data_IF_729124281829
#
_entry.id   IF_729124281829
#
_cell.length_a   1.000
_cell.length_b   1.000
_cell.length_c   1.000
_cell.angle_alpha   90.00
_cell.angle_beta   90.00
_cell.angle_gamma   90.00
#
_symmetry.space_group_name_H-M   'P 1'
#
loop_
_entity.id
_entity.type
_entity.pdbx_description
1 polymer ?
#
# COMPACT_ATOMS: atom_id res chain seq x y z
N UNK A 1 7.13 5.49 -0.80
CA UNK A 1 7.41 5.38 -2.50
C UNK A 1 8.63 6.58 -2.88
N UNK A 2 8.68 7.63 -2.03
CA UNK A 2 9.99 8.68 -2.65
C UNK A 2 9.44 8.81 -4.11
N UNK A 3 8.14 9.47 -4.42
CA UNK A 3 7.86 10.05 -5.97
C UNK A 3 7.67 11.00 -5.55
N UNK A 4 7.16 11.88 -6.65
CA UNK A 4 6.96 13.42 -6.90
C UNK A 4 5.39 13.29 -6.61
N UNK A 5 5.16 14.58 -5.97
CA UNK A 5 3.77 14.49 -5.19
C UNK A 5 3.18 13.99 -4.67
N UNK A 6 4.19 12.63 -3.66
CA UNK A 6 3.67 11.74 -2.58
C UNK A 6 3.17 12.43 -1.33
N UNK A 7 3.36 13.96 -1.63
CA UNK A 7 2.93 14.78 -0.19
C UNK A 7 1.42 15.51 -0.85
N UNK A 8 1.65 14.93 -2.04
CA UNK A 8 -0.35 16.05 -1.91
C UNK A 8 -1.10 15.57 -1.44
N UNK A 9 -2.34 16.75 -0.88
CA UNK A 9 -3.29 16.11 -0.20
C UNK A 9 -4.37 15.46 -1.13
N UNK A 10 -4.85 14.46 -0.26
CA UNK A 10 -5.83 13.45 -1.33
C UNK A 10 -4.40 12.20 -1.29
N UNK A 11 -3.29 11.99 -1.21
CA UNK A 11 -2.10 10.96 -0.97
C UNK A 11 -2.15 10.47 0.29
N UNK A 12 -2.20 9.30 0.66
CA UNK A 12 -2.25 8.63 1.69
C UNK A 12 -1.85 7.32 1.72
N UNK A 13 -1.46 6.70 3.08
CA UNK A 13 -0.99 5.37 3.10
C UNK A 13 -2.45 4.52 3.39
N UNK A 14 -2.35 3.46 3.50
CA UNK A 14 -3.51 2.76 3.54
C UNK A 14 -3.95 2.85 5.19
N UNK A 15 -3.10 2.41 5.89
CA UNK A 15 -2.94 2.78 7.49
C UNK A 15 -3.62 3.71 7.96
N UNK A 16 -3.29 4.97 7.29
CA UNK A 16 -3.99 5.83 8.00
C UNK A 16 -5.29 6.14 7.21
N UNK A 17 -5.51 5.49 5.82
CA UNK A 17 -6.94 5.73 5.98
C UNK A 17 -8.01 5.28 6.04
N UNK A 18 -7.48 3.71 7.01
CA UNK A 18 -8.17 2.86 7.36
C UNK A 18 -8.77 2.96 8.39
N UNK A 19 -7.79 3.82 9.35
CA UNK A 19 -7.41 3.77 10.56
C UNK A 19 -8.72 5.35 10.22
N UNK A 20 -9.25 6.34 10.03
CA UNK A 20 -9.77 7.50 9.94
C UNK A 20 -11.09 7.16 9.83
N UNK A 21 -11.04 6.02 8.59
CA UNK A 21 -12.58 5.07 8.16
C UNK A 21 -12.98 4.40 9.62
N UNK A 22 -12.14 3.39 10.15
CA UNK A 22 -12.39 1.95 11.67
C UNK A 22 -12.48 2.96 12.86
N UNK A 23 -11.52 4.00 12.95
CA UNK A 23 -11.57 4.29 14.60
C UNK A 23 -12.36 6.03 14.17
N UNK A 24 -12.60 6.76 13.32
CA UNK A 24 -12.91 7.76 13.59
C UNK A 24 -14.54 7.65 12.88
N UNK A 25 -14.94 6.78 12.92
CA UNK A 25 -16.79 6.23 12.49
C UNK A 25 -17.17 6.96 11.10
N UNK A 26 -16.25 7.16 10.00
CA UNK A 26 -16.29 8.14 9.07
C UNK A 26 -17.50 7.03 7.93
N UNK A 27 -18.04 6.28 8.27
CA UNK A 27 -19.51 5.48 7.42
C UNK A 27 -20.51 5.60 8.24
N UNK A 28 -20.65 6.70 9.43
CA UNK A 28 -21.52 7.46 10.14
C UNK A 28 -22.00 8.66 9.73
N UNK A 29 -23.06 9.14 9.05
CA UNK A 29 -22.91 10.13 8.28
C UNK A 29 -23.25 11.70 9.53
N UNK A 30 -23.82 11.53 10.77
CA UNK A 30 -23.53 12.13 11.81
C UNK A 30 -22.03 12.43 12.58
N UNK A 31 -21.46 11.80 11.87
CA UNK A 31 -19.46 12.36 11.99
C UNK A 31 -19.05 12.79 11.14
N UNK A 32 -17.68 13.68 11.24
CA UNK A 32 -16.62 15.10 10.65
C UNK A 32 -16.10 13.94 11.04
N UNK A 33 -15.44 12.51 10.28
CA UNK A 33 -14.38 12.46 10.12
C UNK A 33 -13.39 13.23 9.01
N UNK A 34 -11.96 13.59 9.29
CA UNK A 34 -11.09 13.97 8.56
C UNK A 34 -10.77 12.96 6.67
N UNK A 35 -11.97 12.89 6.16
CA UNK A 35 -11.82 12.18 4.81
C UNK A 35 -12.51 12.87 4.14
N UNK A 36 -11.87 12.66 2.39
CA UNK A 36 -12.08 14.04 1.40
C UNK A 36 -12.63 12.69 0.78
N UNK A 37 -14.28 13.15 0.54
CA UNK A 37 -14.73 12.39 -0.25
C UNK A 37 -14.23 12.62 -1.71
N UNK A 38 -14.23 11.38 -2.63
CA UNK A 38 -13.58 10.64 -3.75
C UNK A 38 -14.21 9.87 -4.63
N UNK A 39 -14.38 10.54 -5.78
CA UNK A 39 -15.09 10.21 -6.89
C UNK A 39 -14.65 8.86 -7.58
N UNK A 40 -12.95 9.10 -7.77
CA UNK A 40 -12.06 8.04 -8.20
C UNK A 40 -11.02 7.84 -7.63
N UNK A 41 -10.74 6.57 -6.97
CA UNK A 41 -10.40 6.09 -6.08
C UNK A 41 -8.76 5.21 -6.77
N UNK A 42 -7.42 5.66 -6.31
CA UNK A 42 -6.89 4.43 -6.58
C UNK A 42 -5.95 3.75 -5.75
N UNK A 43 -6.12 2.95 -5.35
CA UNK A 43 -5.20 1.75 -4.39
C UNK A 43 -3.67 1.36 -4.98
N UNK A 44 -3.12 1.52 -4.33
CA UNK A 44 -1.77 1.02 -4.87
C UNK A 44 -1.15 0.00 -4.10
N UNK A 45 -1.17 -1.30 -4.66
CA UNK A 45 -1.07 -1.88 -3.78
C UNK A 45 -1.47 -3.92 -4.45
N UNK A 46 -1.23 -5.04 -3.72
CA UNK A 46 -1.57 -6.26 -4.63
C UNK A 46 -1.92 -7.06 -2.86
N UNK A 47 -1.99 -6.84 -2.02
CA UNK A 47 -2.02 -7.63 -0.64
C UNK A 47 -3.43 -7.40 0.02
N UNK A 48 -3.12 -7.93 1.31
CA UNK A 48 -5.26 -7.55 1.82
C UNK A 48 -5.10 -6.41 2.22
N UNK A 49 -4.23 -5.83 2.86
CA UNK A 49 -4.95 -4.32 3.32
C UNK A 49 -4.82 -3.12 1.90
N UNK A 50 -4.77 -3.48 0.95
CA UNK A 50 -5.00 -3.26 -0.70
C UNK A 50 -6.44 -3.38 -0.62
N UNK A 51 -6.93 -4.73 -0.53
CA UNK A 51 -8.30 -4.99 -0.76
C UNK A 51 -9.43 -4.37 0.05
N UNK A 52 -8.39 -4.18 1.58
CA UNK A 52 -9.33 -3.94 2.38
C UNK A 52 -9.60 -2.14 2.09
N UNK A 53 -8.83 -1.44 1.55
CA UNK A 53 -8.73 -0.03 1.14
C UNK A 53 -9.72 -0.15 0.28
N UNK A 54 -9.49 -0.68 -1.09
CA UNK A 54 -10.42 -0.52 -2.05
C UNK A 54 -12.00 -1.08 -1.79
N UNK A 55 -12.42 -1.68 -1.56
CA UNK A 55 -13.29 -2.19 -1.01
C UNK A 55 -14.07 -1.58 0.45
N UNK A 56 -13.03 -0.94 0.89
CA UNK A 56 -14.03 0.45 1.88
C UNK A 56 -14.38 1.71 1.13
N UNK A 57 -13.23 2.21 0.20
CA UNK A 57 -13.95 2.96 -0.67
C UNK A 57 -15.10 3.17 -1.71
N UNK A 58 -15.05 1.91 -2.43
CA UNK A 58 -16.41 1.55 -3.04
C UNK A 58 -17.53 1.76 -2.34
N UNK A 59 -17.58 1.19 -0.94
CA UNK A 59 -18.18 1.03 -0.13
C UNK A 59 -19.13 2.24 0.43
N UNK A 60 -17.74 3.66 0.57
CA UNK A 60 -18.07 4.87 1.30
C UNK A 60 -18.41 5.63 -0.51
N UNK A 61 -18.88 5.29 -1.19
CA UNK A 61 -19.49 5.62 -2.61
C UNK A 61 -18.45 6.05 -3.38
N UNK A 62 -17.65 5.94 -3.38
CA UNK A 62 -16.73 5.86 -4.76
C UNK A 62 -17.30 5.50 -6.30
N UNK A 63 -17.13 6.10 -6.88
CA UNK A 63 -17.84 5.73 -8.24
C UNK A 63 -16.87 4.53 -8.90
N UNK A 64 -15.75 4.93 -8.90
CA UNK A 64 -14.49 4.36 -9.77
C UNK A 64 -13.38 4.09 -8.72
N UNK A 65 -13.63 2.80 -8.09
CA UNK A 65 -12.36 2.56 -7.53
C UNK A 65 -11.33 1.65 -7.98
N UNK A 66 -9.86 1.64 -8.43
CA UNK A 66 -8.90 0.83 -9.26
C UNK A 66 -7.89 0.42 -8.41
N UNK A 67 -7.50 -0.89 -7.98
CA UNK A 67 -6.37 -1.57 -7.67
C UNK A 67 -5.12 -1.36 -8.76
N UNK A 68 -4.04 -0.60 -8.63
CA UNK A 68 -2.61 -0.27 -9.20
C UNK A 68 -1.59 -1.40 -8.64
N UNK A 69 -1.22 -2.50 -9.36
CA UNK A 69 -0.33 -3.23 -9.10
C UNK A 69 0.61 -3.54 -9.86
N UNK A 70 2.19 -3.64 -9.25
CA UNK A 70 3.56 -3.61 -10.12
C UNK A 70 3.51 -4.62 -10.89
N UNK A 71 2.85 -5.93 -10.25
CA UNK A 71 3.32 -7.34 -11.42
C UNK A 71 2.08 -7.78 -12.10
N UNK A 72 1.28 -9.13 -12.22
CA UNK A 72 0.13 -9.53 -12.58
C UNK A 72 -0.64 -9.99 -11.74
N UNK A 73 -1.75 -10.20 -11.71
CA UNK A 73 -2.54 -10.72 -10.50
C UNK A 73 -2.47 -12.15 -10.10
N UNK A 74 -1.54 -12.90 -10.93
CA UNK A 74 -0.62 -13.90 -10.13
C UNK A 74 -0.07 -14.15 -9.09
N UNK A 75 0.91 -12.79 -9.17
CA UNK A 75 1.53 -12.45 -8.00
C UNK A 75 1.02 -11.74 -6.73
N UNK A 76 -0.37 -11.42 -6.71
CA UNK A 76 -0.54 -10.38 -5.63
C UNK A 76 -0.31 -11.48 -4.48
N UNK A 77 -0.03 -11.32 -3.21
CA UNK A 77 -0.45 -12.08 -2.06
C UNK A 77 -1.22 -11.72 -1.18
N UNK A 78 -2.57 -10.66 -1.98
CA UNK A 78 -3.69 -10.96 -0.97
C UNK A 78 -4.57 -12.37 -1.12
N UNK A 79 -5.51 -12.75 -0.65
CA UNK A 79 -5.92 -14.06 -0.78
C UNK A 79 -6.80 -14.54 -1.60
N UNK A 80 -7.11 -14.94 -2.35
CA UNK A 80 -7.93 -15.22 -3.93
C UNK A 80 -9.45 -14.91 -3.07
N UNK A 81 -9.89 -15.18 -2.01
CA UNK A 81 -10.77 -14.93 -1.86
C UNK A 81 -11.58 -13.06 -1.59
N UNK A 82 -10.16 -12.52 -1.35
CA UNK A 82 -10.16 -10.97 -0.96
C UNK A 82 -10.26 -10.79 -2.48
N UNK A 83 -9.66 -10.98 -3.23
CA UNK A 83 -9.59 -10.71 -4.76
C UNK A 83 -10.79 -10.82 -5.59
N UNK A 84 -11.55 -12.21 -5.03
CA UNK A 84 -12.70 -12.23 -5.99
C UNK A 84 -13.99 -11.15 -5.61
N UNK A 85 -13.76 -11.21 -3.80
CA UNK A 85 -14.58 -10.08 -3.28
C UNK A 85 -14.90 -8.87 -3.96
N UNK A 86 -13.47 -8.14 -4.06
CA UNK A 86 -12.59 -6.77 -4.71
C UNK A 86 -13.51 -6.76 -6.15
N UNK A 87 -13.71 -7.67 -6.59
CA UNK A 87 -14.14 -7.90 -8.26
C UNK A 87 -15.49 -7.80 -8.17
N UNK A 88 -15.97 -8.95 -7.62
CA UNK A 88 -17.90 -8.99 -7.15
C UNK A 88 -18.34 -7.59 -6.88
N UNK A 89 -17.45 -6.61 -5.88
CA UNK A 89 -17.66 -5.44 -5.78
C UNK A 89 -17.68 -4.24 -6.81
N UNK A 90 -17.17 -4.56 -8.12
CA UNK A 90 -16.58 -4.13 -9.43
C UNK A 90 -15.75 -2.72 -8.96
N UNK A 91 -14.63 -3.38 -8.67
CA UNK A 91 -13.59 -2.92 -8.48
C UNK A 91 -12.47 -3.13 -9.43
N UNK A 92 -11.80 -2.03 -10.17
CA UNK A 92 -11.09 -2.67 -11.56
C UNK A 92 -9.62 -2.93 -10.67
N UNK A 93 -9.15 -3.60 -11.63
CA UNK A 93 -7.27 -4.13 -11.37
C UNK A 93 -6.65 -3.87 -12.73
N UNK A 94 -5.80 -2.83 -12.46
CA UNK A 94 -4.81 -2.55 -13.23
C UNK A 94 -3.42 -2.51 -13.23
N UNK A 95 -3.39 -3.46 -13.42
CA UNK A 95 -1.89 -4.78 -12.92
C UNK A 95 -0.96 -4.30 -14.24
N UNK A 96 0.26 -4.73 -14.01
CA UNK A 96 1.77 -4.77 -14.81
C UNK A 96 1.73 -2.92 -14.50
N UNK A 97 1.35 -1.60 -13.59
CA UNK A 97 1.78 -0.48 -13.75
C UNK A 97 2.18 -0.14 -12.46
N UNK A 98 3.17 0.60 -12.10
CA UNK A 98 3.35 1.29 -11.08
C UNK A 98 3.53 2.84 -10.96
N UNK A 99 3.08 3.56 -9.98
CA UNK A 99 3.44 5.07 -10.23
C UNK A 99 4.41 5.73 -10.16
N UNK A 100 4.63 6.68 -10.66
CA UNK A 100 5.72 7.37 -10.93
C UNK A 100 5.98 9.04 -10.40
N UNK A 101 4.53 9.17 -10.84
CA UNK A 101 4.05 10.74 -10.30
C UNK A 101 2.91 10.83 -10.26
N UNK A 102 2.76 11.29 -9.07
CA UNK A 102 1.35 12.24 -8.50
C UNK A 102 1.13 13.84 -8.84
N UNK A 103 -0.07 14.29 -10.01
CA UNK A 103 0.01 15.57 -10.35
C UNK A 103 -1.00 16.11 -9.47
N UNK A 104 -0.69 17.26 -8.36
CA UNK A 104 -1.85 18.16 -7.69
C UNK A 104 -1.90 19.37 -9.04
N UNK A 105 -2.86 20.01 -8.45
CA UNK A 105 -3.55 21.40 -8.62
C UNK A 105 -3.27 22.71 -8.09
N UNK A 106 -3.63 23.62 -8.36
CA UNK A 106 -3.04 24.87 -7.59
C UNK A 106 -3.31 25.01 -6.20
N UNK A 107 -4.28 24.48 -5.78
CA UNK A 107 -4.12 23.93 -4.04
C UNK A 107 -3.63 23.31 -3.49
N UNK A 108 -3.23 21.63 -4.06
CA UNK A 108 -2.25 20.78 -4.00
C UNK A 108 -3.02 19.63 -3.76
N UNK A 109 -4.24 19.69 -4.09
CA UNK A 109 -5.36 18.60 -4.11
C UNK A 109 -4.43 17.71 -5.65
N UNK A 110 -4.63 16.32 -5.15
CA UNK A 110 -4.62 15.30 -6.56
C UNK A 110 -5.33 15.29 -7.39
N UNK A 111 -4.61 15.04 -8.88
CA UNK A 111 -5.87 15.03 -9.54
C UNK A 111 -5.79 14.03 -10.59
N UNK A 112 -3.91 13.54 -10.46
CA UNK A 112 -3.87 12.99 -11.53
C UNK A 112 -2.73 12.09 -11.32
N UNK A 113 -2.16 10.62 -11.70
CA UNK A 113 -1.03 10.29 -11.39
C UNK A 113 -0.35 9.78 -12.79
N UNK A 114 0.38 9.70 -12.91
CA UNK A 114 1.67 9.65 -14.05
C UNK A 114 2.09 7.53 -13.67
N UNK A 115 1.41 6.68 -14.21
CA UNK A 115 2.12 5.36 -13.92
C UNK A 115 2.87 5.21 -15.55
N UNK A 116 3.84 3.94 -14.54
CA UNK A 116 4.65 3.37 -15.32
C UNK A 116 4.11 2.41 -15.81
N UNK A 117 3.89 1.69 -17.03
CA UNK A 117 3.78 -0.03 -17.21
C UNK A 117 5.10 -0.29 -17.28
N UNK A 118 4.45 -2.06 -16.90
CA UNK A 118 5.67 -3.29 -16.30
C UNK A 118 5.92 -4.06 -16.87
N UNK A 119 6.75 -5.21 -16.83
CA UNK A 119 6.44 -6.35 -17.67
C UNK A 119 7.09 -7.02 -16.34
N UNK A 120 7.00 -8.56 -16.55
CA UNK A 120 7.62 -9.51 -15.57
C UNK A 120 8.91 -9.68 -16.25
N UNK A 121 10.30 -9.44 -15.28
CA UNK A 121 11.48 -10.44 -15.69
C UNK A 121 11.32 -12.15 -14.93
N UNK A 122 12.55 -12.33 -14.34
CA UNK A 122 12.89 -13.17 -13.38
C UNK A 122 12.18 -13.34 -12.25
N UNK A 123 12.06 -14.68 -11.46
CA UNK A 123 11.49 -15.15 -10.16
C UNK A 123 12.79 -14.01 -9.01
N UNK A 124 11.51 -13.48 -7.85
CA UNK A 124 12.84 -13.08 -7.23
C UNK A 124 12.38 -14.01 -5.88
N UNK A 125 13.50 -13.87 -4.92
CA UNK A 125 13.85 -14.38 -3.65
C UNK A 125 12.46 -15.06 -3.03
N UNK A 126 11.35 -15.10 -3.37
CA UNK A 126 10.15 -15.23 -3.22
C UNK A 126 9.54 -15.95 -3.83
N UNK A 127 10.11 -16.35 -4.69
CA UNK A 127 9.35 -16.99 -6.17
C UNK A 127 8.32 -16.64 -7.00
N UNK A 128 7.92 -15.25 -6.58
CA UNK A 128 7.52 -14.06 -7.84
C UNK A 128 8.30 -13.55 -7.93
N UNK A 129 7.78 -13.11 -9.65
CA UNK A 129 8.57 -13.13 -10.66
C UNK A 129 8.59 -11.39 -10.61
N UNK A 130 9.44 -10.64 -10.87
CA UNK A 130 10.16 -9.09 -10.53
C UNK A 130 9.60 -8.32 -11.42
N UNK A 131 9.16 -6.76 -11.08
CA UNK A 131 8.58 -6.20 -12.32
C UNK A 131 9.73 -5.37 -13.07
N UNK A 132 9.31 -5.60 -13.99
CA UNK A 132 10.68 -4.80 -14.70
C UNK A 132 10.11 -3.47 -15.79
N UNK A 133 10.44 -1.79 -15.27
CA UNK A 133 10.53 -0.72 -15.77
C UNK A 133 10.00 -1.10 -17.96
N UNK A 134 8.90 -1.06 -18.26
CA UNK A 134 8.91 -0.61 -19.66
C UNK A 134 9.32 0.68 -20.44
N UNK A 135 10.12 0.41 -21.46
CA UNK A 135 10.39 1.87 -22.20
C UNK A 135 9.67 1.61 -23.82
N UNK A 136 9.51 3.02 -24.10
CA UNK A 136 9.56 3.47 -25.80
C UNK A 136 10.47 3.01 -26.37
N UNK A 137 10.08 3.13 -27.84
CA UNK A 137 11.40 2.65 -29.11
C UNK A 137 12.53 4.10 -28.40
N UNK A 138 12.62 5.33 -27.53
CA UNK A 138 13.22 6.38 -27.71
C UNK A 138 13.72 6.04 -26.35
N UNK A 139 13.98 5.29 -25.54
CA UNK A 139 13.92 4.86 -24.49
C UNK A 139 13.70 5.98 -23.19
N UNK A 140 12.66 6.84 -23.91
CA UNK A 140 11.56 7.00 -22.49
C UNK A 140 10.75 5.99 -21.76
N UNK A 141 10.39 6.36 -20.49
CA UNK A 141 9.01 4.92 -19.88
C UNK A 141 8.28 5.09 -20.88
N UNK A 142 7.43 3.77 -20.86
CA UNK A 142 6.19 3.94 -21.37
C UNK A 142 5.36 3.61 -19.79
N UNK A 143 5.01 5.03 -20.26
CA UNK A 143 3.47 5.77 -19.21
C UNK A 143 2.35 5.64 -19.74
N UNK A 144 1.17 6.02 -18.73
CA UNK A 144 -0.04 6.36 -19.25
C UNK A 144 -0.63 7.33 -17.73
N UNK A 145 -1.21 8.29 -18.16
CA UNK A 145 -1.90 8.90 -17.12
C UNK A 145 -3.15 8.67 -16.66
N UNK A 146 -3.30 8.50 -15.27
CA UNK A 146 -5.04 8.64 -15.11
C UNK A 146 -5.23 9.26 -14.37
N UNK A 147 -6.55 9.86 -14.30
CA UNK A 147 -7.36 10.93 -13.65
C UNK A 147 -7.61 10.28 -11.68
N UNK A 148 -7.51 10.55 -11.02
CA UNK A 148 -7.98 10.70 -9.54
C UNK A 148 -8.18 11.97 -8.61
N UNK A 149 -8.88 11.04 -7.66
CA UNK A 149 -9.22 12.33 -6.17
C UNK A 149 -9.09 12.20 -5.28
N UNK A 150 -8.41 10.67 -5.23
CA UNK A 150 -7.88 9.89 -4.03
C UNK A 150 -6.82 8.81 -4.23
N UNK A 151 -5.20 8.83 -3.76
CA UNK A 151 -4.15 8.00 -3.92
C UNK A 151 -4.09 7.37 -2.42
N UNK A 152 -4.70 5.91 -2.28
CA UNK A 152 -4.17 5.04 -0.81
C UNK A 152 -2.96 4.38 -1.52
N UNK A 153 -1.75 4.36 -0.73
CA UNK A 153 -0.44 3.79 -0.78
C UNK A 153 -0.34 2.25 0.26
N UNK A 154 -0.98 1.29 -0.12
CA UNK A 154 -0.90 -0.04 0.35
C UNK A 154 0.51 -1.12 -0.18
N UNK A 155 1.40 -0.39 0.27
CA UNK A 155 2.63 -1.23 -0.62
C UNK A 155 3.34 -1.53 0.55
N UNK A 156 2.92 -1.94 1.81
CA UNK A 156 3.72 -2.12 2.68
C UNK A 156 3.99 -1.79 4.06
N UNK A 157 4.23 -2.09 5.24
CA UNK A 157 4.48 -1.06 6.50
C UNK A 157 5.92 -1.86 7.06
N UNK A 158 6.93 -0.94 7.53
CA UNK A 158 7.84 -1.62 8.02
C UNK A 158 7.48 -1.20 10.04
N UNK A 159 8.53 -2.29 10.73
CA UNK A 159 8.06 -2.08 11.75
C UNK A 159 8.67 -0.43 12.54
N UNK A 160 7.93 -0.03 13.47
CA UNK A 160 8.35 1.21 13.62
C UNK A 160 9.95 1.59 14.59
N UNK A 161 11.01 2.19 13.92
CA UNK A 161 11.81 2.29 14.41
C UNK A 161 12.62 2.80 15.48
N UNK A 162 11.25 2.94 15.88
CA UNK A 162 12.08 4.41 17.97
C UNK A 162 12.35 2.93 18.67
N UNK A 163 11.88 2.18 18.44
CA UNK A 163 12.68 0.92 19.44
C UNK A 163 13.81 0.60 19.36
N UNK A 164 13.76 -0.18 18.38
CA UNK A 164 15.10 -0.27 17.65
C UNK A 164 15.91 0.70 18.10
N UNK A 165 15.77 1.88 17.54
CA UNK A 165 16.79 3.46 17.69
C UNK A 165 17.12 3.59 18.86
N UNK A 166 15.94 3.41 20.35
CA UNK A 166 16.26 3.93 21.18
C UNK A 166 16.78 2.94 22.28
N UNK A 167 16.81 1.74 22.05
CA UNK A 167 18.01 0.68 22.98
C UNK A 167 19.20 0.55 21.96
N UNK A 168 20.54 0.70 23.07
CA UNK A 168 21.60 0.54 22.47
C UNK A 168 22.14 -0.96 22.91
N UNK A 169 22.33 -1.65 21.72
CA UNK A 169 23.04 -3.17 21.28
C UNK A 169 21.84 -3.94 20.94
N UNK A 170 20.76 -3.78 20.93
CA UNK A 170 19.80 -4.42 20.34
C UNK A 170 19.95 -5.01 18.85
N UNK A 171 19.87 -6.17 18.62
CA UNK A 171 19.77 -7.24 17.30
C UNK A 171 18.64 -7.13 16.53
N UNK A 172 18.95 -6.69 15.75
CA UNK A 172 17.62 -6.66 14.41
C UNK A 172 18.16 -7.37 13.35
N UNK A 173 16.67 -8.12 12.96
CA UNK A 173 16.83 -9.22 12.08
C UNK A 173 16.37 -8.92 10.67
N UNK A 174 16.00 -9.06 9.74
CA UNK A 174 15.40 -8.79 8.71
C UNK A 174 14.34 -7.45 8.54
N UNK A 175 14.49 -6.96 7.95
CA UNK A 175 13.24 -5.42 7.44
C UNK A 175 13.30 -4.46 9.25
N UNK A 176 14.48 -4.38 9.36
CA UNK A 176 14.95 -3.51 11.01
C UNK A 176 13.47 -4.61 11.81
N UNK A 177 12.75 -5.45 12.00
CA UNK A 177 12.65 -6.35 13.28
C UNK A 177 13.43 -6.85 14.22
N UNK A 178 13.20 -7.23 15.39
CA UNK A 178 14.13 -7.12 16.43
C UNK A 178 13.96 -8.74 16.24
N UNK A 179 15.84 -9.26 16.35
CA UNK A 179 15.73 -10.78 16.43
C UNK A 179 15.60 -11.30 17.95
N UNK A 180 14.91 -12.46 18.05
CA UNK A 180 14.46 -12.68 19.32
C UNK A 180 15.02 -14.63 19.25
N UNK A 181 15.13 -15.11 20.10
CA UNK A 181 15.38 -16.39 20.08
C UNK A 181 14.24 -17.19 20.95
N UNK A 182 14.17 -18.87 20.78
CA UNK A 182 12.58 -19.75 20.93
C UNK A 182 11.97 -18.81 22.30
N UNK A 183 12.48 -18.96 22.98
CA UNK A 183 11.78 -18.09 24.18
C UNK A 183 11.09 -15.99 23.87
N UNK A 184 11.56 -16.16 22.59
CA UNK A 184 10.82 -14.57 22.46
C UNK A 184 11.72 -13.74 22.89
N UNK A 185 12.97 -14.07 23.52
CA UNK A 185 13.74 -12.79 24.06
C UNK A 185 15.10 -12.06 23.15
N UNK A 186 15.24 -11.15 23.29
CA UNK A 186 15.77 -10.68 22.34
C UNK A 186 17.67 -10.56 22.84
N UNK A 187 18.63 -9.54 22.11
CA UNK A 187 19.56 -9.61 22.43
C UNK A 187 20.02 -9.42 24.08
N UNK A 188 18.64 -8.38 24.49
CA UNK A 188 18.75 -7.79 25.53
C UNK A 188 18.11 -8.98 26.65
N UNK A 189 18.85 -9.16 28.03
CA UNK A 189 18.27 -10.16 28.56
C UNK A 189 16.73 -9.63 29.31
N UNK A 190 16.91 -8.51 28.86
CA UNK A 190 15.43 -8.20 29.97
C UNK A 190 14.28 -7.91 28.62
N UNK A 191 14.80 -7.50 27.92
CA UNK A 191 13.82 -6.93 26.72
C UNK A 191 13.09 -8.52 25.88
N UNK A 192 11.59 -8.94 25.60
CA UNK A 192 10.95 -9.86 24.56
C UNK A 192 10.15 -8.91 24.33
N UNK A 193 10.25 -9.37 23.08
CA UNK A 193 9.55 -9.09 21.97
C UNK A 193 8.45 -9.94 20.77
N UNK A 194 7.42 -9.22 20.15
CA UNK A 194 6.56 -10.61 19.98
C UNK A 194 5.44 -9.87 18.44
N UNK A 195 4.93 -9.94 17.72
CA UNK A 195 4.14 -9.70 17.05
C UNK A 195 4.57 -9.57 15.66
N UNK A 196 4.33 -7.91 15.25
CA UNK A 196 4.85 -7.66 14.18
C UNK A 196 6.10 -7.19 14.20
N UNK A 197 6.44 -6.53 15.10
CA UNK A 197 8.15 -6.19 15.59
C UNK A 197 8.87 -7.08 15.64
N UNK A 198 8.27 -8.57 15.63
CA UNK A 198 9.49 -9.20 15.11
C UNK A 198 9.50 -10.46 13.64
N UNK A 199 8.21 -10.74 13.32
CA UNK A 199 7.65 -11.24 12.18
C UNK A 199 7.53 -10.29 11.03
N UNK A 200 7.70 -9.38 11.00
CA UNK A 200 6.54 -8.25 9.89
C UNK A 200 5.52 -8.08 9.90
N UNK A 201 4.57 -7.06 9.54
CA UNK A 201 3.29 -7.20 9.04
C UNK A 201 2.99 -8.51 8.65
N UNK A 202 1.94 -9.17 9.26
CA UNK A 202 1.41 -10.56 8.73
C UNK A 202 -0.08 -10.40 9.74
N UNK A 203 -0.83 -11.46 9.08
CA UNK A 203 -2.34 -12.14 9.76
C UNK A 203 -2.10 -11.88 11.00
N UNK A 204 -3.72 -11.46 11.39
CA UNK A 204 -4.00 -11.75 12.56
C UNK A 204 -3.72 -12.95 13.34
N UNK A 205 -3.74 -14.23 12.61
CA UNK A 205 -3.97 -15.62 12.83
C UNK A 205 -2.41 -16.12 12.58
#
# INVERSE_FOLDING_TARGET
>A
MNIPGENSVGVMSSNEYLTRINLMDASNPDTDPPITPARRVMVVGGGNTAMDSCRTAKRLGAERVTIVYRRSEAEMPARLEEVKHAKEEGIEFLTLHNPLEYIADEKGLVRQVILQKMTLGEPDASGRRSPVPMTNADGTPATITMDIDLAVVAVGVSPNPIVPKSVPGLELGRKNTIAVNEQMQSSIPTLFAGGDIVRGGATVI
#
